data_IF_989500165524
#
_entry.id   IF_989500165524
#
_cell.length_a   1.000
_cell.length_b   1.000
_cell.length_c   1.000
_cell.angle_alpha   90.00
_cell.angle_beta   90.00
_cell.angle_gamma   90.00
#
_symmetry.space_group_name_H-M   'P 1'
#
loop_
_entity.id
_entity.type
_entity.pdbx_description
1 polymer ?
#
# COMPACT_ATOMS: atom_id res chain seq x y z
N UNK A 1 -4.17 -4.18 -19.24
CA UNK A 1 -2.73 -3.85 -18.99
C UNK A 1 -2.77 -2.69 -18.09
N UNK A 2 -2.81 -1.36 -18.96
CA UNK A 2 -2.82 0.06 -18.47
C UNK A 2 -3.30 0.10 -16.76
N UNK A 3 -4.48 -0.41 -16.51
CA UNK A 3 -4.83 -0.79 -15.00
C UNK A 3 -4.29 -1.40 -14.40
N UNK A 4 -3.84 -2.96 -14.79
CA UNK A 4 -3.02 -3.38 -14.17
C UNK A 4 -1.42 -2.86 -13.53
N UNK A 5 -0.64 -2.00 -14.57
CA UNK A 5 0.50 -1.23 -14.22
C UNK A 5 0.15 -0.31 -13.48
N UNK A 6 -0.82 0.62 -13.76
CA UNK A 6 -0.97 1.67 -12.60
C UNK A 6 -1.60 0.82 -11.20
N UNK A 7 -2.34 -0.11 -11.44
CA UNK A 7 -2.86 -0.64 -9.75
C UNK A 7 -1.06 -0.95 -9.01
N UNK A 8 -0.52 -1.68 -10.11
CA UNK A 8 1.08 -2.15 -9.30
C UNK A 8 1.54 -1.17 -8.69
N UNK A 9 1.67 0.03 -9.98
CA UNK A 9 2.74 1.05 -9.25
C UNK A 9 1.82 1.73 -7.89
N UNK A 10 0.89 2.08 -8.00
CA UNK A 10 0.33 2.65 -6.97
C UNK A 10 0.10 2.07 -5.67
N UNK A 11 -0.13 0.76 -5.64
CA UNK A 11 0.02 -0.36 -4.36
C UNK A 11 1.28 -0.34 -4.10
N UNK A 12 2.64 -0.26 -4.82
CA UNK A 12 3.77 0.05 -4.59
C UNK A 12 4.16 1.22 -3.91
N UNK A 13 4.26 2.41 -4.85
CA UNK A 13 4.16 3.44 -4.09
C UNK A 13 3.80 4.04 -2.27
N UNK A 14 2.58 3.44 -2.63
CA UNK A 14 1.66 3.90 -1.05
C UNK A 14 2.44 2.62 -0.14
N UNK A 15 2.58 1.47 -0.19
CA UNK A 15 3.50 1.10 0.67
C UNK A 15 4.63 1.49 0.93
N UNK A 16 5.85 1.83 -0.02
CA UNK A 16 6.78 2.50 0.28
C UNK A 16 6.88 3.46 1.06
N UNK A 17 5.52 4.82 0.83
CA UNK A 17 5.39 5.91 1.57
C UNK A 17 5.08 5.53 2.80
N UNK A 18 3.86 4.33 2.99
CA UNK A 18 3.67 4.13 4.41
C UNK A 18 4.94 3.73 5.09
N UNK A 19 5.52 2.12 4.63
CA UNK A 19 7.43 2.24 4.60
C UNK A 19 7.88 3.36 5.58
N UNK A 20 7.74 5.27 4.49
CA UNK A 20 8.86 6.41 5.30
C UNK A 20 7.82 6.52 6.45
N UNK A 21 6.81 6.67 6.00
CA UNK A 21 6.14 7.18 7.56
C UNK A 21 6.65 5.93 9.00
N UNK A 22 6.72 5.15 8.52
CA UNK A 22 6.71 3.81 9.76
C UNK A 22 8.47 3.92 10.06
N UNK A 23 9.36 4.17 9.06
CA UNK A 23 10.39 4.49 9.81
C UNK A 23 10.74 5.92 10.40
N UNK A 24 9.78 6.65 10.47
CA UNK A 24 9.94 8.08 11.29
C UNK A 24 9.58 7.98 12.80
N UNK A 25 8.45 7.09 12.55
CA UNK A 25 8.05 6.89 13.80
C UNK A 25 8.52 5.32 14.58
N UNK A 26 8.68 4.17 14.28
CA UNK A 26 8.90 3.43 14.91
C UNK A 26 9.50 2.28 13.95
N UNK A 27 10.75 2.32 13.85
CA UNK A 27 12.18 1.16 13.33
C UNK A 27 11.50 -0.13 12.79
N UNK A 28 10.75 -0.65 14.29
CA UNK A 28 10.27 -2.06 14.13
C UNK A 28 8.87 -2.44 13.15
N UNK A 29 8.09 -1.31 13.21
CA UNK A 29 7.18 -1.47 12.17
C UNK A 29 7.39 -1.45 10.74
N UNK A 30 8.34 -0.23 10.81
CA UNK A 30 8.86 -0.16 9.18
C UNK A 30 9.66 -1.44 8.31
N UNK A 31 10.34 -2.36 9.61
CA UNK A 31 10.87 -3.65 9.05
C UNK A 31 9.79 -4.51 8.83
N UNK A 32 8.32 -4.82 9.39
CA UNK A 32 7.22 -5.37 9.42
C UNK A 32 6.56 -4.50 8.20
N UNK A 33 6.33 -3.67 7.79
CA UNK A 33 5.67 -3.08 6.80
C UNK A 33 6.22 -3.33 5.39
N UNK A 34 7.72 -3.50 5.44
CA UNK A 34 8.24 -3.66 3.96
C UNK A 34 8.36 -5.61 3.80
N UNK A 35 8.67 -6.72 5.22
CA UNK A 35 8.60 -7.67 4.78
C UNK A 35 7.19 -8.35 4.44
N UNK A 36 6.24 -7.94 5.29
CA UNK A 36 4.32 -8.16 5.59
C UNK A 36 3.57 -7.20 4.51
N UNK A 37 3.63 -7.64 3.17
CA UNK A 37 3.15 -6.21 2.39
C UNK A 37 1.27 -6.16 2.86
N UNK A 38 0.66 -7.26 4.03
CA UNK A 38 -0.04 -7.02 4.53
C UNK A 38 -0.26 -6.10 6.24
N UNK A 39 0.75 -5.94 6.39
CA UNK A 39 1.34 -5.43 7.44
C UNK A 39 1.08 -3.80 7.84
N UNK A 40 1.32 -3.30 6.24
CA UNK A 40 0.39 -1.84 6.58
C UNK A 40 -0.96 -1.79 6.56
N UNK A 41 -1.61 -2.53 6.42
CA UNK A 41 -3.48 -2.24 6.82
C UNK A 41 -3.12 -2.11 8.34
N UNK A 42 -2.15 -2.93 9.29
CA UNK A 42 -2.60 -3.12 10.67
C UNK A 42 -1.80 -1.99 11.44
N UNK A 43 -0.79 -1.41 10.79
CA UNK A 43 0.28 -0.40 10.94
C UNK A 43 -0.87 1.15 10.90
N UNK A 44 -1.18 1.49 9.19
CA UNK A 44 -1.94 2.49 8.55
C UNK A 44 -2.63 2.76 8.99
N UNK A 45 -3.68 2.01 10.26
CA UNK A 45 -5.04 1.84 10.96
C UNK A 45 -5.16 2.60 12.76
N UNK A 46 -3.41 2.59 12.59
CA UNK A 46 -3.06 2.63 14.21
C UNK A 46 -2.62 4.33 14.44
N UNK A 47 -1.96 4.48 12.40
CA UNK A 47 -1.40 6.07 13.17
C UNK A 47 -2.23 7.03 11.83
N UNK A 48 -2.54 7.71 12.53
CA UNK A 48 -3.38 8.80 11.22
C UNK A 48 -2.65 9.70 10.36
N UNK A 49 -1.27 9.56 10.49
CA UNK A 49 -0.49 9.88 9.28
C UNK A 49 -0.31 8.84 8.06
N UNK A 50 -0.45 7.64 8.10
CA UNK A 50 -0.40 6.89 7.30
C UNK A 50 -1.89 6.53 6.84
N UNK A 51 -3.16 6.91 7.15
CA UNK A 51 -4.37 6.15 7.27
C UNK A 51 -4.57 6.90 5.47
N UNK A 52 -4.77 8.40 5.13
CA UNK A 52 -4.72 8.45 3.81
C UNK A 52 -3.86 7.59 2.54
N UNK A 53 -2.82 7.32 2.67
CA UNK A 53 -1.58 6.55 1.87
C UNK A 53 -2.89 4.76 2.46
N UNK A 54 -3.28 4.47 3.12
CA UNK A 54 -4.27 3.38 3.35
C UNK A 54 -4.67 3.14 1.81
N UNK A 55 -6.17 4.40 1.88
CA UNK A 55 -6.93 4.22 1.04
C UNK A 55 -6.13 3.93 -0.14
N UNK A 56 -5.13 5.20 -0.56
CA UNK A 56 -4.07 4.79 -2.11
C UNK A 56 -3.87 3.52 -2.05
N UNK A 57 -3.69 2.50 -1.21
CA UNK A 57 -3.03 1.23 -0.96
C UNK A 57 -4.25 0.52 -1.76
N UNK A 58 -5.83 0.63 -0.99
CA UNK A 58 -6.69 -0.23 -1.81
C UNK A 58 -7.11 0.18 -2.84
N UNK A 59 -6.83 1.30 -3.20
CA UNK A 59 -7.56 2.08 -4.61
C UNK A 59 -6.49 1.17 -5.72
N UNK A 60 -5.34 0.81 -5.28
CA UNK A 60 -4.52 0.19 -5.95
C UNK A 60 -4.87 -1.38 -5.93
N UNK A 61 -5.07 -2.10 -5.12
CA UNK A 61 -5.58 -3.46 -5.20
C UNK A 61 -7.06 -3.43 -6.15
N UNK A 62 -7.78 -2.14 -5.90
CA UNK A 62 -8.81 -2.42 -6.65
C UNK A 62 -8.75 -2.06 -8.02
N UNK A 63 -7.54 -1.27 -8.44
CA UNK A 63 -7.26 -1.36 -10.43
C UNK A 63 -6.53 -2.24 -10.81
N UNK A 64 -5.63 -3.15 -9.56
CA UNK A 64 -5.51 -4.70 -9.95
C UNK A 64 -6.43 -5.28 -10.41
N UNK A 65 -7.75 -5.76 -9.17
CA UNK A 65 -8.84 -6.60 -9.28
C UNK A 65 -9.33 -5.88 -10.59
N UNK A 66 -9.74 -4.76 -10.97
CA UNK A 66 -10.48 -4.20 -12.13
C UNK A 66 -9.52 -4.74 -13.53
N UNK A 67 -8.42 -4.43 -13.45
CA UNK A 67 -7.22 -4.54 -14.71
C UNK A 67 -7.01 -6.66 -15.23
N UNK A 68 -7.76 -7.01 -14.03
CA UNK A 68 -7.24 -8.97 -14.40
C UNK A 68 -8.81 -9.14 -14.28
N UNK A 69 -9.92 -8.44 -14.17
CA UNK A 69 -11.27 -8.98 -14.62
C UNK A 69 -11.25 -8.00 -16.29
N UNK A 70 -10.89 -6.96 -16.51
CA UNK A 70 -11.18 -6.29 -17.28
C UNK A 70 -10.09 -7.00 -18.79
N UNK A 71 -9.54 -7.67 -18.31
CA UNK A 71 -8.26 -8.61 -19.33
C UNK A 71 -8.92 -9.96 -19.51
N UNK A 72 -9.50 -10.29 -18.59
CA UNK A 72 -10.00 -11.97 -18.55
C UNK A 72 -11.73 -11.74 -19.76
#
# INVERSE_FOLDING_TARGET
MFLILSGLALTVAMQFAIFCVALKNSLGNAILSLFIPFYVYVYARKDPQARPFLWGWYLGIALLVAGVLASA
#
